data_IF_149485403864
#
_entry.id   IF_149485403864
#
_cell.length_a   1.000
_cell.length_b   1.000
_cell.length_c   1.000
_cell.angle_alpha   90.00
_cell.angle_beta   90.00
_cell.angle_gamma   90.00
#
_symmetry.space_group_name_H-M   'P 1'
#
loop_
_entity.id
_entity.type
_entity.pdbx_description
1 polymer ?
#
# COMPACT_ATOMS: atom_id res chain seq x y z
N UNK A 1 -8.91 -7.30 33.25
CA UNK A 1 -8.77 -7.95 32.52
C UNK A 1 -7.44 -7.95 32.01
N UNK A 2 -6.29 -8.82 31.75
CA UNK A 2 -4.98 -9.12 31.41
C UNK A 2 -5.57 -8.43 29.75
N UNK A 3 -4.51 -7.08 29.10
CA UNK A 3 -5.10 -7.07 27.51
C UNK A 3 -4.48 -8.07 26.73
N UNK A 4 -4.86 -9.18 26.15
CA UNK A 4 -4.81 -10.36 25.29
C UNK A 4 -3.75 -9.48 24.40
N UNK A 5 -3.77 -8.95 23.71
CA UNK A 5 -3.39 -7.70 22.87
C UNK A 5 -2.12 -7.67 23.01
N UNK A 6 -1.15 -7.01 24.35
CA UNK A 6 -0.22 -6.78 24.42
C UNK A 6 0.90 -8.18 25.17
N UNK A 7 0.36 -9.21 24.99
CA UNK A 7 0.90 -10.46 25.28
C UNK A 7 1.90 -11.18 24.03
N UNK A 8 2.91 -11.67 24.42
CA UNK A 8 3.74 -11.93 24.26
C UNK A 8 3.08 -12.60 22.24
N UNK A 9 2.04 -14.13 22.64
CA UNK A 9 0.94 -14.55 21.60
C UNK A 9 0.04 -13.76 20.54
N UNK A 10 -0.12 -12.31 21.44
CA UNK A 10 -1.05 -11.46 20.84
C UNK A 10 -0.50 -10.64 19.71
N UNK A 11 0.65 -10.73 19.97
CA UNK A 11 2.03 -9.85 19.01
C UNK A 11 2.42 -10.75 18.09
N UNK A 12 2.36 -12.19 18.42
CA UNK A 12 2.97 -12.96 18.08
C UNK A 12 1.95 -13.39 16.41
N UNK A 13 0.36 -13.52 16.94
CA UNK A 13 -0.78 -13.76 15.86
C UNK A 13 -0.58 -11.81 14.85
N UNK A 14 -0.67 -10.66 15.35
CA UNK A 14 -0.96 -9.94 14.84
C UNK A 14 0.44 -9.30 13.73
N UNK A 15 1.74 -9.76 14.09
CA UNK A 15 2.40 -10.11 13.41
C UNK A 15 2.45 -11.08 12.10
N UNK A 16 1.67 -12.39 12.23
CA UNK A 16 1.52 -13.05 11.62
C UNK A 16 0.55 -12.81 9.86
N UNK A 17 -0.55 -12.23 10.75
CA UNK A 17 -1.18 -11.97 9.92
C UNK A 17 -1.16 -10.74 9.16
N UNK A 18 -0.25 -9.90 9.47
CA UNK A 18 -0.40 -8.63 8.77
C UNK A 18 0.91 -9.11 7.61
N UNK A 19 1.84 -10.33 8.26
CA UNK A 19 2.52 -10.34 7.02
C UNK A 19 1.77 -11.24 5.79
N UNK A 20 0.48 -11.76 6.32
CA UNK A 20 0.15 -13.09 5.05
C UNK A 20 -1.09 -11.50 4.71
N UNK A 21 -1.57 -10.90 5.04
CA UNK A 21 -2.14 -9.66 4.43
C UNK A 21 -1.12 -8.71 3.37
N UNK A 22 -0.28 -8.71 3.83
CA UNK A 22 0.76 -8.06 3.16
C UNK A 22 1.33 -8.23 2.11
N UNK A 23 1.59 -10.08 1.95
CA UNK A 23 1.62 -10.47 0.97
C UNK A 23 0.64 -11.04 0.12
N UNK A 24 -0.43 -10.74 0.35
CA UNK A 24 -1.76 -10.97 -0.65
C UNK A 24 -2.01 -9.78 -1.47
N UNK A 25 -1.78 -8.56 -0.36
CA UNK A 25 -1.91 -7.10 -0.99
C UNK A 25 -0.73 -6.95 -1.71
N UNK A 26 0.57 -7.33 -1.19
CA UNK A 26 1.51 -6.96 -2.77
C UNK A 26 1.57 -7.53 -3.70
N UNK A 27 0.82 -9.22 -3.64
CA UNK A 27 0.75 -10.08 -4.76
C UNK A 27 -0.39 -9.27 -5.81
N UNK A 28 -1.62 -8.96 -5.13
CA UNK A 28 -2.49 -8.30 -6.09
C UNK A 28 -2.05 -7.06 -6.46
N UNK A 29 -1.15 -6.17 -5.49
CA UNK A 29 -0.85 -4.71 -6.29
C UNK A 29 0.36 -5.00 -7.16
N UNK A 30 1.63 -5.66 -7.12
CA UNK A 30 2.10 -5.96 -7.97
C UNK A 30 1.82 -6.82 -9.26
N UNK A 31 1.14 -7.24 -9.28
CA UNK A 31 0.91 -8.45 -10.45
C UNK A 31 -0.43 -8.42 -11.29
N UNK A 32 -1.41 -7.66 -11.04
CA UNK A 32 -3.05 -7.24 -11.12
C UNK A 32 -3.36 -6.38 -11.03
N UNK A 33 -2.53 -5.16 -10.49
CA UNK A 33 -2.93 -3.76 -11.24
C UNK A 33 -2.29 -3.15 -12.39
N UNK A 34 -1.16 -4.47 -12.87
CA UNK A 34 -0.52 -4.16 -14.22
C UNK A 34 -1.04 -4.82 -15.04
N UNK A 35 -1.87 -4.67 -15.95
CA UNK A 35 -2.82 -4.81 -16.81
C UNK A 35 -2.17 -4.46 -17.67
N UNK A 36 -1.48 -5.43 -19.16
CA UNK A 36 -0.65 -5.21 -20.29
C UNK A 36 -0.84 -4.15 -21.30
N UNK A 37 1.01 -4.12 -20.37
CA UNK A 37 1.78 -3.51 -22.03
C UNK A 37 2.32 -4.74 -22.51
N UNK A 38 1.68 -5.20 -23.63
CA UNK A 38 2.28 -6.11 -24.45
C UNK A 38 3.25 -5.16 -25.48
N UNK A 39 4.48 -5.71 -25.31
CA UNK A 39 5.54 -5.09 -26.17
C UNK A 39 5.01 -5.16 -28.19
N UNK A 40 3.71 -4.62 -28.19
CA UNK A 40 3.38 -4.45 -29.50
C UNK A 40 4.02 -3.12 -30.22
N UNK A 41 5.09 -3.36 -31.36
CA UNK A 41 5.60 -1.86 -31.55
C UNK A 41 4.71 -1.60 -32.14
N UNK A 42 4.61 -0.49 -32.39
CA UNK A 42 4.29 0.74 -33.24
C UNK A 42 4.68 2.25 -33.50
N UNK A 43 5.88 1.84 -34.17
CA UNK A 43 6.61 3.16 -34.75
C UNK A 43 5.95 3.92 -35.51
N UNK A 44 4.94 5.34 -35.01
CA UNK A 44 4.07 6.26 -35.45
C UNK A 44 3.59 7.26 -35.43
N UNK A 45 4.80 8.35 -36.13
CA UNK A 45 4.15 9.72 -36.33
C UNK A 45 3.59 10.46 -35.35
N UNK A 46 4.82 11.25 -34.55
CA UNK A 46 4.32 12.43 -33.63
C UNK A 46 4.09 13.76 -34.50
N UNK A 47 3.81 13.86 -35.95
CA UNK A 47 4.20 15.52 -36.45
C UNK A 47 3.14 16.11 -37.28
N UNK A 48 1.58 15.28 -36.70
CA UNK A 48 0.53 15.94 -36.82
C UNK A 48 -0.30 16.57 -36.24
N UNK A 49 -0.33 16.38 -34.94
CA UNK A 49 -1.23 17.06 -33.44
C UNK A 49 -0.78 18.54 -33.62
N UNK A 50 -0.12 19.23 -34.18
CA UNK A 50 0.15 20.49 -33.75
C UNK A 50 -0.21 21.65 -34.96
N UNK A 51 -1.24 21.22 -35.57
CA UNK A 51 -1.37 21.95 -36.70
C UNK A 51 -3.40 22.46 -36.40
N UNK A 52 -3.89 22.04 -35.31
CA UNK A 52 -5.36 21.99 -35.08
C UNK A 52 -5.48 23.10 -33.90
N UNK A 53 -4.57 23.56 -33.42
CA UNK A 53 -5.46 24.00 -32.15
C UNK A 53 -5.36 25.28 -32.40
N UNK A 54 -5.16 26.09 -33.63
CA UNK A 54 -5.44 27.49 -33.89
C UNK A 54 -7.05 28.02 -33.95
N UNK A 55 -7.93 26.49 -34.23
CA UNK A 55 -9.32 27.16 -34.59
C UNK A 55 -10.25 26.65 -32.86
N UNK A 56 -10.48 27.37 -31.76
CA UNK A 56 -11.78 27.18 -31.14
C UNK A 56 -11.58 28.12 -29.75
N UNK A 57 -11.81 29.57 -30.10
CA UNK A 57 -12.30 30.14 -29.15
C UNK A 57 -14.13 29.59 -28.86
N UNK A 58 -14.32 29.87 -28.13
CA UNK A 58 -15.85 30.02 -27.67
C UNK A 58 -16.66 28.87 -27.57
N UNK A 59 -16.61 28.15 -25.98
CA UNK A 59 -17.78 27.40 -25.41
C UNK A 59 -16.95 26.88 -23.80
N UNK A 60 -17.16 28.56 -23.05
CA UNK A 60 -17.36 28.09 -21.87
C UNK A 60 -18.48 28.14 -21.04
N UNK A 61 -18.86 27.60 -19.96
CA UNK A 61 -20.07 27.01 -19.74
C UNK A 61 -20.46 25.92 -20.00
N UNK A 62 -20.06 24.57 -19.54
CA UNK A 62 -21.20 23.26 -19.37
C UNK A 62 -20.35 22.20 -18.77
N UNK A 63 -19.34 22.36 -17.88
CA UNK A 63 -18.27 21.67 -17.53
C UNK A 63 -18.67 20.91 -16.29
N UNK A 64 -19.88 21.02 -15.47
CA UNK A 64 -20.28 20.67 -14.62
C UNK A 64 -20.85 19.31 -14.78
N UNK A 65 -21.50 19.32 -14.82
CA UNK A 65 -23.02 18.42 -15.67
C UNK A 65 -22.46 17.13 -16.16
N UNK A 66 -21.47 17.32 -17.31
CA UNK A 66 -20.84 16.29 -18.22
C UNK A 66 -19.51 15.21 -17.06
N UNK A 67 -18.91 15.88 -16.03
CA UNK A 67 -18.34 15.42 -15.73
C UNK A 67 -18.92 14.22 -14.21
N UNK A 68 -20.14 14.66 -13.78
CA UNK A 68 -21.06 13.48 -13.19
C UNK A 68 -21.69 12.44 -14.32
N UNK A 69 -22.18 12.84 -15.03
CA UNK A 69 -22.40 11.75 -15.87
C UNK A 69 -21.09 10.81 -16.15
N UNK A 70 -20.17 10.95 -17.00
CA UNK A 70 -19.05 10.52 -17.06
C UNK A 70 -18.51 9.56 -15.98
N UNK A 71 -18.98 9.80 -14.63
CA UNK A 71 -18.77 9.36 -13.46
C UNK A 71 -19.73 7.86 -13.35
N UNK A 72 -20.97 8.55 -14.06
CA UNK A 72 -22.06 6.96 -13.99
C UNK A 72 -21.50 6.02 -15.01
N UNK A 73 -21.05 6.44 -16.19
CA UNK A 73 -20.95 5.37 -17.15
C UNK A 73 -19.52 5.18 -17.35
N UNK A 74 -18.33 5.51 -16.97
CA UNK A 74 -17.23 5.14 -16.53
C UNK A 74 -17.31 3.88 -15.47
N UNK A 75 -18.41 4.02 -14.35
CA UNK A 75 -18.47 2.81 -13.56
C UNK A 75 -19.53 1.76 -14.32
N UNK A 76 -20.14 1.66 -15.87
CA UNK A 76 -20.77 0.77 -16.10
C UNK A 76 -19.86 -0.21 -17.21
N UNK A 77 -18.97 0.37 -17.58
CA UNK A 77 -18.66 -0.56 -19.11
C UNK A 77 -17.01 -1.40 -17.91
N UNK A 78 -16.96 -0.97 -16.74
CA UNK A 78 -15.73 -1.79 -16.15
C UNK A 78 -16.05 -3.18 -16.30
N UNK A 79 -16.11 -4.30 -17.30
CA UNK A 79 -16.43 -5.79 -17.33
C UNK A 79 -15.76 -6.39 -16.35
N UNK A 80 -16.61 -6.70 -15.54
CA UNK A 80 -16.94 -7.69 -14.47
C UNK A 80 -15.48 -8.98 -13.83
N UNK A 81 -14.39 -8.86 -14.51
CA UNK A 81 -13.18 -9.39 -13.97
C UNK A 81 -12.17 -8.37 -14.26
N UNK A 82 -11.88 -7.10 -14.40
CA UNK A 82 -10.85 -6.02 -13.67
C UNK A 82 -11.44 -5.42 -11.84
N UNK A 83 -12.68 -5.42 -11.78
CA UNK A 83 -13.12 -4.67 -10.63
C UNK A 83 -12.86 -5.77 -9.48
N UNK A 84 -12.98 -7.03 -9.43
CA UNK A 84 -12.14 -8.38 -8.03
C UNK A 84 -10.62 -7.37 -7.86
N UNK A 85 -9.87 -7.49 -8.91
CA UNK A 85 -8.52 -7.50 -8.39
C UNK A 85 -8.63 -5.86 -7.47
N UNK A 86 -8.78 -4.73 -7.98
CA UNK A 86 -8.41 -3.90 -7.49
C UNK A 86 -9.34 -3.23 -5.95
N UNK A 87 -10.97 -3.91 -6.24
CA UNK A 87 -11.48 -4.05 -4.61
C UNK A 87 -10.57 -4.65 -4.29
N UNK A 88 -9.72 -5.87 -3.85
CA UNK A 88 -9.60 -6.77 -3.24
C UNK A 88 -7.93 -5.74 -2.26
N UNK A 89 -7.58 -5.29 -3.82
CA UNK A 89 -6.21 -4.47 -2.91
C UNK A 89 -6.07 -3.29 -2.29
N UNK A 90 -8.19 -2.45 -2.50
CA UNK A 90 -8.22 -1.41 -1.37
C UNK A 90 -8.53 -2.18 -0.26
N UNK A 91 -9.32 -3.25 -0.01
CA UNK A 91 -10.37 -3.49 1.21
C UNK A 91 -8.76 -4.31 1.70
N UNK A 92 -7.79 -4.89 1.59
CA UNK A 92 -6.59 -5.60 2.15
C UNK A 92 -5.57 -4.22 2.18
N UNK A 93 -5.88 -3.41 1.72
CA UNK A 93 -5.12 -2.53 2.23
C UNK A 93 -5.58 -2.00 3.21
N UNK A 94 -7.05 -1.23 3.66
CA UNK A 94 -7.80 -1.07 4.80
C UNK A 94 -7.43 -1.91 6.10
N UNK A 95 -7.36 -3.40 5.78
CA UNK A 95 -7.49 -4.21 6.91
C UNK A 95 -6.05 -4.04 7.36
N UNK A 96 -4.95 -3.76 6.34
CA UNK A 96 -3.23 -4.08 6.81
C UNK A 96 -3.65 -2.60 7.30
N UNK A 97 -3.89 -1.17 6.82
CA UNK A 97 -3.73 -0.29 7.71
C UNK A 97 -4.37 -0.56 9.54
N UNK A 98 -5.31 -0.97 9.38
CA UNK A 98 -5.79 -1.13 10.97
C UNK A 98 -4.64 -1.92 12.00
N UNK A 99 -4.16 -3.16 10.92
CA UNK A 99 -3.49 -3.80 11.91
C UNK A 99 -2.06 -3.12 12.13
N UNK A 100 -1.49 -2.00 10.95
CA UNK A 100 -0.31 -1.37 10.87
C UNK A 100 -0.61 -0.71 12.48
N UNK A 101 -1.80 0.04 12.55
CA UNK A 101 -1.85 0.51 14.01
C UNK A 101 -1.91 -0.14 14.97
N UNK A 102 -2.77 -1.14 15.14
CA UNK A 102 -2.36 -2.40 16.06
C UNK A 102 -0.65 -2.82 16.47
N UNK A 103 -0.09 -2.40 15.33
CA UNK A 103 1.53 -3.33 15.40
C UNK A 103 2.31 -1.66 16.58
N UNK A 104 1.69 -1.08 16.19
CA UNK A 104 2.16 0.44 16.27
C UNK A 104 1.65 0.36 17.64
N UNK A 105 0.69 0.03 18.25
CA UNK A 105 0.26 0.87 19.36
C UNK A 105 1.18 -0.78 20.38
N UNK A 106 1.20 -1.97 20.27
CA UNK A 106 1.88 -2.97 20.78
C UNK A 106 3.48 -2.85 20.47
N UNK A 107 4.31 -2.09 19.86
CA UNK A 107 5.41 -1.49 20.05
C UNK A 107 5.22 -0.58 20.27
N UNK A 108 4.33 0.12 21.08
CA UNK A 108 4.61 2.05 21.21
C UNK A 108 5.58 2.23 22.25
N UNK A 109 6.42 1.26 23.44
CA UNK A 109 7.63 1.32 23.86
C UNK A 109 8.65 1.61 23.36
N UNK A 110 8.68 0.64 22.00
CA UNK A 110 9.75 0.91 20.91
C UNK A 110 9.86 1.89 20.49
N UNK A 111 8.88 2.13 19.73
CA UNK A 111 8.74 3.17 19.00
C UNK A 111 8.24 4.80 20.23
N UNK A 112 8.40 4.80 20.99
CA UNK A 112 9.09 5.85 21.75
C UNK A 112 10.52 6.63 21.38
N UNK A 113 11.40 5.46 22.04
CA UNK A 113 13.00 5.47 21.58
C UNK A 113 13.02 5.39 20.69
N UNK A 114 12.79 5.28 19.08
CA UNK A 114 12.67 5.77 17.98
C UNK A 114 12.51 7.22 17.31
N UNK A 115 11.84 8.04 18.51
CA UNK A 115 12.22 9.40 18.26
C UNK A 115 13.09 9.99 19.12
N UNK A 116 14.33 9.11 19.54
CA UNK A 116 15.54 9.76 20.16
C UNK A 116 16.50 9.65 18.46
N UNK A 117 16.60 10.86 18.31
CA UNK A 117 18.00 11.04 17.53
C UNK A 117 18.91 10.40 17.30
N UNK A 118 19.18 9.76 18.47
CA UNK A 118 20.91 8.58 18.41
C UNK A 118 20.08 7.39 18.08
N UNK A 119 18.82 6.73 18.25
CA UNK A 119 18.29 5.74 17.69
C UNK A 119 17.96 5.60 16.32
N UNK A 120 17.44 6.67 15.80
CA UNK A 120 17.21 7.07 14.07
C UNK A 120 18.14 6.58 13.49
N UNK A 121 19.66 7.42 13.97
CA UNK A 121 20.85 6.89 13.11
C UNK A 121 21.35 5.81 13.10
N UNK A 122 20.73 5.04 14.23
CA UNK A 122 21.43 3.25 14.62
C UNK A 122 20.05 2.83 13.72
N UNK A 123 19.56 2.55 13.92
CA UNK A 123 18.26 1.90 13.18
C UNK A 123 17.71 2.44 11.64
N UNK A 124 19.11 2.66 10.65
CA UNK A 124 18.32 3.03 9.35
C UNK A 124 17.17 2.58 8.96
N UNK A 125 17.57 0.94 8.70
CA UNK A 125 16.65 1.00 7.86
C UNK A 125 14.77 0.76 8.28
N UNK A 126 14.94 0.23 9.30
CA UNK A 126 13.85 0.74 10.39
C UNK A 126 13.00 2.03 10.45
N UNK A 127 14.26 3.10 10.76
CA UNK A 127 13.18 4.31 10.23
C UNK A 127 13.00 4.24 8.52
N UNK A 128 13.85 3.63 7.77
CA UNK A 128 13.51 4.18 6.22
C UNK A 128 12.37 3.22 5.85
N UNK A 129 11.82 2.01 6.94
CA UNK A 129 10.94 0.95 6.74
C UNK A 129 9.60 2.17 6.58
N UNK A 130 9.78 2.73 8.09
CA UNK A 130 8.90 3.55 8.43
C UNK A 130 8.27 5.18 7.69
N UNK A 131 9.19 5.45 7.00
CA UNK A 131 9.19 6.24 5.78
C UNK A 131 8.04 6.39 5.22
N UNK A 132 8.87 5.29 4.53
CA UNK A 132 8.42 4.45 2.76
C UNK A 132 6.75 4.03 3.42
N UNK A 133 6.71 4.03 4.64
CA UNK A 133 5.41 2.94 4.92
C UNK A 133 4.29 4.89 4.63
N UNK A 134 4.61 5.97 5.64
CA UNK A 134 4.21 7.16 5.88
C UNK A 134 3.69 7.29 4.61
N UNK A 135 4.58 7.94 3.44
CA UNK A 135 4.41 8.00 2.19
C UNK A 135 3.65 7.60 1.08
N UNK A 136 3.96 5.89 1.82
CA UNK A 136 2.64 5.06 0.67
C UNK A 136 1.28 5.09 1.03
N UNK A 137 1.00 5.53 2.50
CA UNK A 137 -0.49 5.92 2.84
C UNK A 137 -0.40 7.06 3.00
N UNK A 138 0.11 8.40 2.52
CA UNK A 138 -0.19 9.56 1.89
C UNK A 138 -0.41 9.67 0.58
N UNK A 139 0.36 8.72 -0.25
CA UNK A 139 -0.33 8.66 -1.62
C UNK A 139 -1.01 7.72 -2.13
N UNK A 140 -1.78 7.00 -1.16
CA UNK A 140 -3.36 6.08 -1.56
C UNK A 140 -4.30 7.14 -0.56
N UNK A 141 -3.77 7.88 0.43
CA UNK A 141 -4.82 9.30 0.66
C UNK A 141 -5.28 10.01 -0.88
N UNK A 142 -3.94 10.60 -0.79
CA UNK A 142 -4.04 11.42 -1.92
C UNK A 142 -4.62 11.05 -3.70
N UNK A 143 -4.77 9.58 -3.91
CA UNK A 143 -5.14 9.33 -4.73
C UNK A 143 -6.35 9.34 -4.96
N UNK A 144 -7.33 8.49 -3.23
CA UNK A 144 -8.38 8.44 -2.93
C UNK A 144 -9.26 9.59 -2.76
N UNK A 145 -8.52 10.70 -2.36
CA UNK A 145 -9.32 11.81 -2.25
C UNK A 145 -9.35 13.27 -3.14
N UNK A 146 -8.74 12.70 -4.79
CA UNK A 146 -8.10 13.53 -5.81
C UNK A 146 -7.73 14.58 -5.49
N UNK A 147 -7.30 14.90 -4.36
CA UNK A 147 -7.14 16.48 -3.73
C UNK A 147 -5.98 16.87 -4.54
N UNK A 148 -5.60 15.89 -5.43
CA UNK A 148 -4.52 16.72 -6.53
C UNK A 148 -4.71 16.57 -7.71
N UNK A 149 -4.50 17.32 -8.92
CA UNK A 149 -5.25 17.31 -9.64
C UNK A 149 -4.01 16.11 -10.87
N UNK A 150 -4.71 15.02 -11.01
CA UNK A 150 -4.35 14.41 -12.09
C UNK A 150 -3.61 15.01 -13.40
N UNK A 151 -2.28 15.00 -13.10
CA UNK A 151 -1.48 15.55 -14.73
C UNK A 151 -0.19 16.31 -14.17
N UNK A 152 -0.38 17.47 -12.99
CA UNK A 152 0.85 17.57 -11.95
C UNK A 152 2.41 16.40 -11.36
N UNK A 153 1.60 15.26 -10.84
CA UNK A 153 2.18 14.10 -10.59
C UNK A 153 1.90 13.19 -10.94
N UNK A 154 2.30 11.86 -11.10
CA UNK A 154 1.79 10.86 -11.59
C UNK A 154 1.80 10.13 -9.43
N UNK A 155 0.97 10.40 -8.99
CA UNK A 155 0.64 9.66 -7.67
C UNK A 155 1.18 7.92 -8.30
N UNK A 156 0.10 7.71 -9.20
CA UNK A 156 0.29 6.17 -9.06
C UNK A 156 1.35 5.80 -9.66
N UNK A 157 1.92 6.21 -10.19
CA UNK A 157 4.00 5.18 -10.51
C UNK A 157 4.32 5.62 -9.02
N UNK A 158 4.71 7.10 -8.58
CA UNK A 158 5.06 7.11 -6.45
C UNK A 158 4.65 6.02 -5.75
N UNK A 159 2.96 5.74 -5.68
CA UNK A 159 2.71 4.64 -4.92
C UNK A 159 3.28 3.23 -5.58
N UNK A 160 3.26 2.80 -6.45
CA UNK A 160 3.63 1.50 -7.07
C UNK A 160 4.79 1.40 -6.65
N UNK A 161 6.01 2.18 -7.02
CA UNK A 161 7.20 2.44 -7.34
C UNK A 161 7.86 2.56 -5.59
N UNK A 162 6.97 3.31 -4.23
CA UNK A 162 7.10 2.81 -3.27
C UNK A 162 7.01 2.11 -2.79
N UNK A 163 6.04 1.62 -3.14
CA UNK A 163 5.32 0.31 -2.76
C UNK A 163 6.29 -1.01 -2.89
N UNK A 164 7.16 -1.18 -4.42
CA UNK A 164 7.95 -2.20 -4.74
C UNK A 164 9.23 -2.08 -3.31
N UNK A 165 9.42 -0.73 -3.13
CA UNK A 165 10.44 -0.36 -2.20
C UNK A 165 10.28 -1.34 -0.55
N UNK A 166 9.14 -0.77 -0.35
CA UNK A 166 8.60 -1.16 0.85
C UNK A 166 8.82 -2.99 0.90
N UNK A 167 8.14 -3.36 -0.10
CA UNK A 167 8.17 -4.64 -0.34
C UNK A 167 9.47 -5.38 0.12
N UNK A 168 10.68 -4.86 -0.58
CA UNK A 168 11.91 -5.25 -0.45
C UNK A 168 12.11 -4.60 1.63
N UNK A 169 12.13 -3.49 1.94
CA UNK A 169 12.23 -3.53 3.00
C UNK A 169 11.64 -4.34 4.44
N UNK A 170 10.04 -4.36 4.01
CA UNK A 170 9.15 -5.49 4.84
C UNK A 170 9.88 -6.70 4.72
N UNK A 171 10.71 -7.18 3.71
CA UNK A 171 10.89 -8.73 3.65
C UNK A 171 12.36 -8.76 4.75
N UNK A 172 13.20 -7.71 4.70
CA UNK A 172 14.27 -7.77 5.09
C UNK A 172 14.03 -7.35 6.97
N UNK A 173 12.85 -6.52 6.89
CA UNK A 173 12.72 -6.49 8.20
C UNK A 173 12.27 -7.83 9.32
N UNK A 174 11.46 -8.76 7.93
CA UNK A 174 10.72 -9.86 8.81
C UNK A 174 12.26 -11.08 9.16
N UNK A 175 12.88 -10.98 7.78
CA UNK A 175 14.41 -11.89 8.61
C UNK A 175 14.68 -11.41 9.40
N UNK A 176 15.15 -10.29 9.73
CA UNK A 176 15.84 -9.65 11.02
C UNK A 176 15.22 -10.05 12.40
N UNK A 177 13.64 -10.24 12.29
CA UNK A 177 13.14 -10.74 13.47
C UNK A 177 12.61 -12.73 13.19
N UNK A 178 13.37 -13.03 12.43
CA UNK A 178 12.99 -14.52 12.59
C UNK A 178 13.33 -15.05 13.69
N UNK A 179 14.68 -14.91 14.07
CA UNK A 179 15.07 -15.24 15.39
C UNK A 179 13.72 -15.05 16.46
N UNK A 180 13.01 -14.40 16.72
CA UNK A 180 11.99 -13.98 17.73
C UNK A 180 10.66 -15.10 17.25
N UNK A 181 10.58 -15.03 16.19
CA UNK A 181 9.50 -16.28 15.61
C UNK A 181 9.34 -17.30 16.12
N UNK A 182 10.85 -18.07 15.75
CA UNK A 182 11.03 -18.84 15.82
C UNK A 182 10.87 -19.42 17.69
N UNK A 183 11.83 -18.29 18.32
CA UNK A 183 11.71 -18.31 19.62
C UNK A 183 10.08 -18.58 20.47
N UNK A 184 9.47 -17.60 20.35
CA UNK A 184 8.19 -17.73 20.28
C UNK A 184 7.43 -18.99 20.10
N UNK A 185 7.35 -19.26 18.64
CA UNK A 185 6.71 -20.69 18.41
C UNK A 185 7.42 -21.90 19.09
N UNK A 186 8.65 -21.99 18.98
CA UNK A 186 8.94 -23.03 20.32
C UNK A 186 8.48 -22.88 22.31
N UNK A 187 8.35 -21.60 22.42
CA UNK A 187 7.18 -21.27 23.93
C UNK A 187 5.77 -21.90 23.76
N UNK A 188 5.40 -21.36 22.72
CA UNK A 188 3.81 -21.72 22.73
C UNK A 188 3.42 -22.79 22.67
N UNK A 189 4.68 -23.71 21.66
CA UNK A 189 4.54 -25.48 21.66
C UNK A 189 4.80 -26.15 22.52
N UNK A 190 5.52 -25.78 23.20
CA UNK A 190 6.04 -26.23 24.19
C UNK A 190 5.11 -26.36 25.61
N UNK A 191 4.24 -25.15 25.35
CA UNK A 191 3.35 -24.83 26.76
C UNK A 191 2.08 -25.97 26.14
N UNK A 192 1.99 -25.62 25.20
CA UNK A 192 0.83 -26.75 24.72
C UNK A 192 0.83 -28.24 24.86
N UNK A 193 2.30 -29.00 25.57
CA UNK A 193 2.49 -30.39 25.37
C UNK A 193 2.64 -30.77 27.00
N UNK A 194 2.43 -29.76 28.36
CA UNK A 194 2.60 -29.68 29.32
C UNK A 194 1.29 -29.92 30.13
N UNK A 195 0.23 -29.21 29.79
CA UNK A 195 -1.32 -29.12 29.46
C UNK A 195 -1.94 -29.85 29.28
N UNK A 196 -1.78 -31.16 27.78
CA UNK A 196 -1.88 -32.31 27.31
C UNK A 196 -1.71 -33.38 28.17
#
# INVERSE_FOLDING_TARGET
MQNLINTSAGKYVVNILMIVIFAGSAFTGLFFMEGGERPEGRHSNNQELFSKVSDRSDRHENRGAANLARNSEFHRERGEGAEGSEGIHEISGIIWLVLMFLHTVQHWNWYKKLFSLKHIMQNKLLTGTLLLFVLLVLTSIAMWTEIIPRGLFDLKEIHSVTGQVLVGFVIIHIFQRAKWYVTVTKKLFKRRSVVA
#
